data_IF_393895785856
#
_entry.id   IF_393895785856
#
_cell.length_a   1.000
_cell.length_b   1.000
_cell.length_c   1.000
_cell.angle_alpha   90.00
_cell.angle_beta   90.00
_cell.angle_gamma   90.00
#
_symmetry.space_group_name_H-M   'P 1'
#
loop_
_entity.id
_entity.type
_entity.pdbx_description
1 polymer ?
#
# COMPACT_ATOMS: atom_id res chain seq x y z
N UNK A 1 23.55 10.19 28.15
CA UNK A 1 23.77 9.49 27.28
C UNK A 1 22.75 9.34 25.91
N UNK A 2 22.85 9.70 25.05
CA UNK A 2 21.40 10.12 24.15
C UNK A 2 20.74 8.36 23.71
N UNK A 3 19.68 8.66 23.80
CA UNK A 3 18.59 7.33 23.29
C UNK A 3 19.22 6.86 21.78
N UNK A 4 19.27 6.22 21.73
CA UNK A 4 19.10 5.18 20.07
C UNK A 4 17.95 5.78 19.21
N UNK A 5 16.94 5.88 19.72
CA UNK A 5 15.91 6.65 18.94
C UNK A 5 16.37 8.57 18.81
N UNK A 6 16.52 9.15 19.60
CA UNK A 6 17.17 10.75 19.71
C UNK A 6 18.70 10.55 18.80
N UNK A 7 19.27 9.75 18.17
CA UNK A 7 20.23 9.38 17.48
C UNK A 7 19.31 9.10 15.71
N UNK A 8 18.68 8.22 15.78
CA UNK A 8 18.18 7.98 14.63
C UNK A 8 17.16 8.84 14.25
N UNK A 9 16.04 9.43 14.94
CA UNK A 9 15.90 11.04 14.52
C UNK A 9 16.70 11.76 13.78
N UNK A 10 17.64 12.07 14.70
CA UNK A 10 19.24 13.21 14.35
C UNK A 10 19.32 12.66 13.00
N UNK A 11 19.87 11.76 12.76
CA UNK A 11 20.04 10.82 11.03
C UNK A 11 18.99 11.14 10.23
N UNK A 12 17.77 11.05 10.17
CA UNK A 12 16.80 11.45 9.70
C UNK A 12 16.71 12.37 9.30
N UNK A 13 16.65 13.47 10.13
CA UNK A 13 16.31 15.04 10.29
C UNK A 13 17.57 15.56 9.32
N UNK A 14 19.18 15.01 9.56
CA UNK A 14 20.46 14.85 8.64
C UNK A 14 20.05 15.01 6.71
N UNK A 15 19.72 13.42 7.00
CA UNK A 15 18.95 13.12 5.10
C UNK A 15 17.75 14.53 4.66
N UNK A 16 16.98 14.18 5.84
CA UNK A 16 16.00 14.74 4.45
C UNK A 16 16.65 16.32 4.90
N UNK A 17 17.45 16.94 5.54
CA UNK A 17 18.07 18.20 4.75
C UNK A 17 18.64 18.57 3.94
N UNK A 18 19.63 17.07 3.55
CA UNK A 18 20.44 16.77 2.47
C UNK A 18 19.95 16.87 0.98
N UNK A 19 18.65 16.15 1.46
CA UNK A 19 17.53 16.02 0.21
C UNK A 19 16.82 17.35 -0.03
N UNK A 20 16.52 18.48 0.86
CA UNK A 20 15.99 19.30 0.44
C UNK A 20 17.18 19.86 0.17
N UNK A 21 17.81 20.26 0.25
CA UNK A 21 19.18 21.40 0.02
C UNK A 21 19.47 20.66 -1.51
N UNK A 22 19.60 19.72 -2.05
CA UNK A 22 19.76 19.03 -3.18
C UNK A 22 18.55 19.66 -3.93
N UNK A 23 16.97 19.51 -3.76
CA UNK A 23 15.90 20.13 -4.21
C UNK A 23 16.05 21.58 -4.75
N UNK A 24 16.22 21.96 -3.60
CA UNK A 24 16.70 23.20 -4.03
C UNK A 24 17.65 23.67 -4.81
N UNK A 25 18.57 23.21 -4.85
CA UNK A 25 20.04 23.27 -5.86
C UNK A 25 19.52 22.88 -7.83
N UNK A 26 18.75 21.80 -7.15
CA UNK A 26 17.85 21.76 -9.00
C UNK A 26 17.25 22.35 -9.40
N UNK A 27 16.14 22.93 -8.21
CA UNK A 27 15.16 23.94 -8.65
C UNK A 27 15.96 25.47 -8.69
N UNK A 28 16.63 25.49 -8.28
CA UNK A 28 17.73 27.01 -8.84
C UNK A 28 18.33 27.04 -9.96
N UNK A 29 18.95 26.00 -10.34
CA UNK A 29 19.50 25.64 -11.67
C UNK A 29 18.56 25.48 -13.06
N UNK A 30 16.95 24.50 -12.71
CA UNK A 30 16.16 24.64 -14.00
C UNK A 30 15.40 25.85 -14.09
N UNK A 31 15.64 26.71 -13.15
CA UNK A 31 14.99 27.94 -13.11
C UNK A 31 15.79 29.20 -13.91
N UNK A 32 17.49 29.38 -13.74
CA UNK A 32 18.30 30.04 -14.33
C UNK A 32 18.49 29.89 -15.67
N UNK A 33 18.03 28.39 -16.38
CA UNK A 33 18.14 27.97 -17.20
C UNK A 33 17.59 28.64 -17.89
N UNK A 34 16.32 28.23 -17.45
CA UNK A 34 14.64 28.94 -17.67
C UNK A 34 14.61 30.93 -18.02
N UNK A 35 15.66 31.20 -17.52
CA UNK A 35 15.99 32.58 -17.45
C UNK A 35 15.60 33.60 -16.71
N UNK A 36 15.07 32.52 -15.44
CA UNK A 36 14.80 33.56 -14.13
C UNK A 36 16.35 34.01 -13.86
N UNK A 37 15.88 35.16 -13.33
CA UNK A 37 16.58 35.98 -12.28
C UNK A 37 17.17 35.46 -11.20
N UNK A 38 17.77 36.14 -10.31
CA UNK A 38 18.46 35.63 -9.02
C UNK A 38 17.08 35.71 -8.16
N UNK A 39 16.79 36.88 -8.27
CA UNK A 39 15.67 37.75 -7.10
C UNK A 39 13.93 36.74 -7.74
N UNK A 40 13.83 36.37 -8.86
CA UNK A 40 12.54 35.36 -9.45
C UNK A 40 12.48 33.96 -8.46
N UNK A 41 14.27 33.14 -8.65
CA UNK A 41 14.02 32.32 -8.22
C UNK A 41 13.98 31.84 -6.52
N UNK A 42 14.62 32.99 -5.73
CA UNK A 42 14.28 33.14 -4.69
C UNK A 42 13.30 33.47 -4.27
N UNK A 43 12.22 34.27 -5.02
CA UNK A 43 10.64 34.34 -4.16
C UNK A 43 10.14 32.90 -5.03
N UNK A 44 10.50 32.34 -5.90
CA UNK A 44 9.80 30.99 -6.31
C UNK A 44 10.20 29.77 -5.32
N UNK A 45 11.63 29.95 -5.01
CA UNK A 45 11.83 28.65 -4.19
C UNK A 45 11.22 29.31 -2.68
N UNK A 46 11.02 30.42 -1.98
CA UNK A 46 10.45 30.57 -1.01
C UNK A 46 8.94 30.22 -0.66
N UNK A 47 8.10 30.64 -2.04
CA UNK A 47 7.24 30.34 -1.91
C UNK A 47 6.67 28.88 -2.07
N UNK A 48 7.57 28.07 -3.08
CA UNK A 48 7.48 26.52 -3.22
C UNK A 48 7.74 25.86 -1.87
N UNK A 49 8.67 26.53 -0.62
CA UNK A 49 9.05 26.00 0.56
C UNK A 49 8.04 26.74 1.25
N UNK A 50 7.43 27.68 1.60
CA UNK A 50 5.94 28.05 2.57
C UNK A 50 5.08 26.92 2.04
N UNK A 51 4.60 26.54 0.92
CA UNK A 51 3.92 25.60 0.08
C UNK A 51 4.11 24.13 0.77
N UNK A 52 5.23 23.73 0.61
CA UNK A 52 5.86 22.56 1.21
C UNK A 52 5.76 22.35 2.83
N UNK A 53 6.03 23.69 2.98
CA UNK A 53 5.91 23.89 5.04
C UNK A 53 4.19 23.42 5.29
N UNK A 54 3.63 23.76 4.57
CA UNK A 54 2.13 23.67 4.76
C UNK A 54 1.24 22.94 4.05
N UNK A 55 2.20 21.87 2.92
CA UNK A 55 1.69 20.37 2.72
C UNK A 55 1.30 19.26 3.11
N UNK A 56 0.07 19.08 3.30
CA UNK A 56 -0.19 17.48 3.86
C UNK A 56 1.11 16.71 2.95
N UNK A 57 1.33 17.06 2.23
CA UNK A 57 2.14 15.95 0.81
C UNK A 57 3.29 15.72 1.92
N UNK A 58 4.02 16.61 2.74
CA UNK A 58 5.23 16.32 3.26
C UNK A 58 5.27 15.65 4.63
N UNK A 59 4.51 15.83 5.27
CA UNK A 59 4.14 14.65 6.12
C UNK A 59 3.48 13.09 5.95
N UNK A 60 2.68 13.28 4.13
CA UNK A 60 2.66 12.41 3.77
C UNK A 60 3.79 11.43 3.28
N UNK A 61 4.80 11.91 2.61
CA UNK A 61 6.46 11.49 2.42
C UNK A 61 7.09 11.17 3.38
N UNK A 62 6.76 11.94 4.28
CA UNK A 62 8.22 11.19 5.42
C UNK A 62 7.15 9.80 5.83
N UNK A 63 5.42 10.17 6.44
CA UNK A 63 4.93 8.74 6.69
C UNK A 63 5.01 7.41 5.65
N UNK A 64 4.86 7.94 4.22
CA UNK A 64 5.21 6.81 3.10
C UNK A 64 6.69 6.52 2.99
N UNK A 65 7.63 7.34 3.19
CA UNK A 65 9.38 6.60 3.42
C UNK A 65 9.55 6.14 4.67
N UNK A 66 8.84 6.22 5.80
CA UNK A 66 9.40 6.09 6.67
C UNK A 66 8.68 5.01 7.39
N UNK A 67 7.22 4.99 7.39
CA UNK A 67 6.37 3.86 8.49
C UNK A 67 6.20 2.74 6.97
N UNK A 68 6.56 3.15 5.78
CA UNK A 68 6.39 2.34 5.10
C UNK A 68 7.85 1.55 4.95
N UNK A 69 8.82 1.68 5.11
CA UNK A 69 10.06 0.91 5.11
C UNK A 69 10.26 -0.06 6.74
N UNK A 70 9.69 0.01 7.99
CA UNK A 70 9.78 -0.77 8.76
C UNK A 70 8.54 -1.55 9.37
N UNK A 71 7.68 -1.38 8.13
CA UNK A 71 6.49 -2.51 8.29
C UNK A 71 6.16 -3.09 6.97
N UNK A 72 7.34 -3.19 6.15
CA UNK A 72 7.05 -3.92 4.94
C UNK A 72 7.22 -4.98 5.08
N UNK A 73 7.95 -5.52 5.91
CA UNK A 73 8.41 -7.05 6.15
C UNK A 73 6.68 -7.64 7.17
N UNK A 74 5.60 -7.27 7.16
CA UNK A 74 4.84 -7.32 8.40
C UNK A 74 3.29 -8.13 7.64
N UNK A 75 3.30 -7.43 6.07
CA UNK A 75 2.21 -7.80 5.52
C UNK A 75 2.59 -8.11 4.41
N UNK A 76 3.13 -9.80 4.11
CA UNK A 76 3.62 -10.57 3.15
C UNK A 76 2.15 -10.60 2.40
N UNK A 77 1.07 -10.83 2.82
CA UNK A 77 -0.07 -11.30 2.07
C UNK A 77 -0.36 -9.67 1.37
N UNK A 78 -1.04 -8.99 1.99
CA UNK A 78 -1.32 -7.65 1.89
C UNK A 78 -0.31 -7.69 0.56
N UNK A 79 1.07 -7.51 0.60
CA UNK A 79 1.93 -7.38 -0.47
C UNK A 79 1.52 -8.34 -1.90
N UNK A 80 1.13 -9.14 -1.79
CA UNK A 80 1.01 -10.20 -2.79
C UNK A 80 -0.28 -9.67 -3.16
N UNK A 81 -1.50 -10.01 -2.79
CA UNK A 81 -3.08 -9.11 -3.21
C UNK A 81 -2.35 -7.49 -3.51
N UNK A 82 -2.00 -6.78 -3.15
CA UNK A 82 -1.54 -5.15 -4.08
C UNK A 82 -1.39 -5.24 -5.35
N UNK A 83 0.11 -5.90 -5.46
CA UNK A 83 0.98 -6.03 -6.16
C UNK A 83 0.39 -6.83 -7.87
N UNK A 84 -0.37 -7.51 -6.77
CA UNK A 84 -1.24 -8.71 -8.10
C UNK A 84 -2.25 -8.73 -8.47
N UNK A 85 -3.35 -7.93 -7.28
CA UNK A 85 -4.66 -7.88 -8.07
C UNK A 85 -4.85 -6.29 -7.91
N UNK A 86 -4.15 -5.27 -7.21
CA UNK A 86 -4.65 -4.13 -8.43
C UNK A 86 -3.68 -3.22 -8.49
N UNK A 87 -2.34 -3.62 -8.91
CA UNK A 87 -1.54 -3.13 -9.60
C UNK A 87 -1.17 -3.48 -11.13
N UNK A 88 -0.94 -4.59 -11.58
CA UNK A 88 -0.57 -5.47 -12.38
C UNK A 88 -1.94 -6.38 -12.68
N UNK A 89 -2.13 -7.06 -11.82
CA UNK A 89 -3.55 -7.48 -12.39
C UNK A 89 -4.50 -7.21 -12.82
N UNK A 90 -4.17 -6.00 -13.78
CA UNK A 90 -5.39 -5.47 -14.70
C UNK A 90 -4.44 -4.15 -15.53
N UNK A 91 -5.36 -4.69 -17.09
CA UNK A 91 -4.37 -3.83 -17.71
C UNK A 91 -4.67 -2.26 -17.50
N UNK A 92 -6.09 -1.94 -16.61
CA UNK A 92 -6.50 -0.36 -16.33
C UNK A 92 -6.43 -0.78 -14.97
N UNK A 93 -5.57 0.95 -14.70
CA UNK A 93 -5.46 0.86 -13.04
C UNK A 93 -6.59 1.46 -12.20
N UNK A 94 -7.08 0.35 -11.58
CA UNK A 94 -8.23 0.53 -10.47
C UNK A 94 -7.79 1.12 -9.48
N UNK A 95 -6.66 1.15 -8.67
CA UNK A 95 -5.89 1.73 -7.73
C UNK A 95 -5.43 3.30 -8.01
N UNK A 96 -5.44 4.27 -7.27
CA UNK A 96 -5.57 5.54 -7.51
C UNK A 96 -4.75 6.07 -6.11
N UNK A 97 -3.84 6.87 -6.26
CA UNK A 97 -3.18 7.69 -5.34
C UNK A 97 -3.94 7.80 -4.34
N UNK A 98 -3.35 8.13 -2.42
CA UNK A 98 -4.59 8.45 -2.35
C UNK A 98 -4.73 9.93 -1.54
N UNK A 99 -5.80 10.33 -1.85
CA UNK A 99 -6.72 11.87 -2.04
C UNK A 99 -6.53 12.52 -3.42
N UNK A 100 -6.47 11.58 -4.20
CA UNK A 100 -6.43 11.47 -5.78
C UNK A 100 -8.04 12.25 -5.93
N UNK A 101 -8.52 12.89 -7.25
CA UNK A 101 -10.11 13.13 -7.49
C UNK A 101 -10.41 11.89 -7.61
N UNK A 102 -9.78 10.82 -8.08
CA UNK A 102 -10.60 9.32 -8.10
C UNK A 102 -10.65 8.74 -7.13
N UNK A 103 -9.96 8.77 -6.22
CA UNK A 103 -10.22 8.08 -4.88
C UNK A 103 -11.13 8.81 -4.28
N UNK A 104 -11.41 10.05 -3.85
CA UNK A 104 -12.13 10.80 -3.53
C UNK A 104 -13.74 10.83 -4.20
N UNK A 105 -14.02 10.49 -5.01
CA UNK A 105 -15.17 10.39 -5.99
C UNK A 105 -15.61 8.94 -5.56
N UNK A 106 -14.74 8.14 -5.83
CA UNK A 106 -15.05 6.82 -5.61
C UNK A 106 -15.65 6.45 -3.70
N UNK A 107 -14.86 7.54 -2.89
CA UNK A 107 -15.33 7.17 -1.61
C UNK A 107 -16.91 8.05 -1.46
N UNK A 108 -17.00 8.76 -2.30
CA UNK A 108 -18.13 9.80 -2.22
C UNK A 108 -19.18 9.25 -2.73
N UNK A 109 -19.38 8.22 -4.20
CA UNK A 109 -20.13 7.67 -4.69
C UNK A 109 -19.27 6.51 -5.55
N UNK A 110 -20.01 5.56 -6.07
CA UNK A 110 -19.65 4.03 -6.90
C UNK A 110 -19.12 4.67 -8.22
N UNK A 111 -17.45 4.42 -8.32
CA UNK A 111 -17.33 5.23 -9.51
C UNK A 111 -16.60 3.55 -10.38
N UNK A 112 -16.84 2.88 -11.34
CA UNK A 112 -16.88 1.30 -12.47
C UNK A 112 -15.12 2.15 -12.69
N UNK A 113 -14.25 0.67 -12.16
CA UNK A 113 -12.70 0.58 -12.55
C UNK A 113 -12.33 1.28 -11.30
N UNK A 114 -12.61 1.75 -10.15
CA UNK A 114 -11.97 2.47 -9.05
C UNK A 114 -11.96 2.11 -8.07
N UNK A 115 -10.99 2.30 -7.25
CA UNK A 115 -10.93 0.80 -5.93
C UNK A 115 -11.05 2.17 -4.87
N UNK A 116 -11.42 2.46 -4.12
CA UNK A 116 -11.03 3.14 -2.92
C UNK A 116 -10.46 2.68 -1.66
N UNK A 117 -9.21 3.50 -1.14
CA UNK A 117 -8.51 2.50 -0.77
C UNK A 117 -9.23 1.77 0.77
N UNK A 118 -10.21 2.78 0.97
CA UNK A 118 -10.68 2.19 2.45
C UNK A 118 -11.16 0.80 2.20
N UNK A 119 -11.64 0.69 0.66
CA UNK A 119 -12.37 -1.13 0.25
C UNK A 119 -11.13 -1.81 0.43
N UNK A 120 -10.03 -1.46 0.08
CA UNK A 120 -9.26 -2.03 -0.42
C UNK A 120 -8.32 -2.56 0.71
N UNK A 121 -8.18 -1.64 2.17
CA UNK A 121 -7.98 -2.13 3.38
C UNK A 121 -8.79 -2.96 4.27
N UNK A 122 -10.19 -2.63 3.96
CA UNK A 122 -11.13 -3.59 4.56
C UNK A 122 -10.79 -5.09 4.21
N UNK A 123 -11.01 -4.86 2.98
CA UNK A 123 -10.52 -6.48 2.05
C UNK A 123 -9.07 -7.09 2.80
N UNK A 124 -8.30 -6.63 2.47
CA UNK A 124 -6.97 -7.11 3.28
C UNK A 124 -7.14 -7.45 4.60
N UNK A 125 -7.95 -6.78 5.45
CA UNK A 125 -8.38 -7.21 6.96
C UNK A 125 -8.82 -8.40 6.65
N UNK A 126 -10.07 -8.43 5.97
CA UNK A 126 -10.73 -9.81 5.81
C UNK A 126 -9.70 -10.84 5.40
N UNK A 127 -8.73 -10.98 5.23
CA UNK A 127 -7.80 -12.11 4.09
C UNK A 127 -7.15 -12.19 5.30
N UNK A 128 -6.59 -11.37 5.98
CA UNK A 128 -5.07 -11.37 6.63
C UNK A 128 -5.15 -11.30 8.19
N UNK A 129 -5.99 -10.60 8.35
CA UNK A 129 -6.55 -10.26 9.70
C UNK A 129 -6.44 -9.06 9.93
N UNK A 130 -6.00 -7.69 10.82
CA UNK A 130 -5.68 -6.89 11.39
C UNK A 130 -3.88 -7.03 11.79
N UNK A 131 -2.97 -6.07 11.22
CA UNK A 131 -1.92 -6.27 11.78
C UNK A 131 -1.92 -4.87 12.59
N UNK A 132 -1.34 -4.82 13.47
CA UNK A 132 -1.10 -3.75 14.81
C UNK A 132 -0.35 -2.90 14.54
N UNK A 133 0.89 -2.96 13.81
CA UNK A 133 1.00 -1.89 13.35
C UNK A 133 0.64 -1.00 11.57
N UNK A 134 0.00 -1.30 10.90
CA UNK A 134 -0.98 -0.96 10.01
C UNK A 134 -2.40 -0.51 10.23
N UNK A 135 -3.11 -1.54 11.22
CA UNK A 135 -4.37 -1.24 11.40
C UNK A 135 -4.66 -0.78 12.95
N UNK A 136 -5.32 0.06 13.34
CA UNK A 136 -5.90 0.52 14.74
C UNK A 136 -6.79 -0.20 15.57
N UNK A 137 -6.95 -1.47 14.79
CA UNK A 137 -8.00 -2.01 15.21
C UNK A 137 -7.90 -3.64 15.16
N UNK A 138 -8.21 -4.42 16.24
CA UNK A 138 -7.70 -6.42 16.66
C UNK A 138 -9.28 -6.74 15.42
N UNK A 139 -8.38 -7.85 14.46
CA UNK A 139 -9.17 -8.61 13.74
C UNK A 139 -9.09 -9.60 13.35
N UNK A 140 -10.00 -11.18 13.41
CA UNK A 140 -9.21 -12.13 12.82
C UNK A 140 -9.63 -11.84 11.60
N UNK A 141 -8.96 -12.84 10.65
CA UNK A 141 -8.93 -13.36 9.46
C UNK A 141 -10.32 -13.86 8.69
N UNK A 142 -11.62 -12.92 8.33
CA UNK A 142 -13.05 -13.76 8.36
C UNK A 142 -13.25 -14.57 7.08
N UNK A 143 -12.22 -14.76 6.15
CA UNK A 143 -12.22 -15.17 5.41
C UNK A 143 -11.56 -16.72 5.15
N UNK A 144 -10.65 -16.68 6.50
CA UNK A 144 -9.40 -18.44 6.56
C UNK A 144 -10.05 -18.65 7.68
N UNK A 145 -11.18 -18.24 8.81
CA UNK A 145 -11.20 -18.54 10.20
C UNK A 145 -10.89 -20.10 9.82
N UNK A 146 -11.61 -21.32 8.94
CA UNK A 146 -11.94 -22.68 9.02
C UNK A 146 -10.26 -23.14 8.61
N UNK A 147 -9.57 -22.49 7.81
CA UNK A 147 -8.44 -22.64 7.25
C UNK A 147 -6.94 -22.35 7.85
N UNK A 148 -7.12 -21.61 8.83
CA UNK A 148 -6.44 -20.81 8.91
C UNK A 148 -4.99 -21.55 9.34
N UNK A 149 -4.69 -22.77 9.67
CA UNK A 149 -3.44 -23.52 9.37
C UNK A 149 -2.81 -24.22 8.09
N UNK A 150 -3.82 -23.64 7.03
CA UNK A 150 -3.41 -23.58 5.88
C UNK A 150 -2.73 -22.45 5.07
N UNK A 151 -3.10 -21.52 5.45
CA UNK A 151 -2.96 -19.65 5.67
C UNK A 151 -1.59 -19.26 6.20
N UNK A 152 -1.35 -20.03 7.46
CA UNK A 152 -0.07 -19.97 8.34
C UNK A 152 0.85 -20.79 7.34
N UNK A 153 0.78 -22.40 6.76
CA UNK A 153 1.59 -22.37 6.21
C UNK A 153 2.14 -21.75 5.00
N UNK A 154 1.34 -21.13 4.34
CA UNK A 154 1.53 -20.39 2.87
C UNK A 154 2.43 -19.12 3.64
N UNK A 155 2.04 -18.63 4.73
CA UNK A 155 2.95 -17.67 5.17
C UNK A 155 4.70 -17.51 5.35
N UNK A 156 4.32 -18.82 5.86
CA UNK A 156 5.99 -19.24 6.37
C UNK A 156 6.16 -19.89 5.23
N UNK A 157 5.81 -20.36 4.17
CA UNK A 157 6.28 -20.82 3.00
C UNK A 157 7.23 -19.69 2.09
N UNK A 158 6.34 -18.80 2.20
CA UNK A 158 6.34 -17.32 1.57
C UNK A 158 7.96 -16.57 2.72
N UNK A 159 7.56 -16.40 3.61
CA UNK A 159 9.21 -16.18 4.55
C UNK A 159 10.17 -16.75 3.93
N UNK A 160 10.21 -17.99 3.96
CA UNK A 160 11.52 -18.88 3.43
C UNK A 160 11.83 -18.51 2.45
N UNK A 161 10.69 -18.19 1.34
CA UNK A 161 11.32 -17.41 0.21
C UNK A 161 12.12 -16.10 -0.16
N UNK A 162 11.30 -15.55 0.86
CA UNK A 162 11.84 -14.23 0.89
C UNK A 162 13.57 -13.95 1.61
N UNK A 163 14.07 -15.38 2.28
CA UNK A 163 15.42 -14.81 2.80
C UNK A 163 16.00 -14.91 1.15
N UNK A 164 15.98 -15.90 -0.01
CA UNK A 164 16.38 -15.71 -0.95
C UNK A 164 16.95 -14.23 -1.23
N UNK A 165 15.96 -12.95 -1.54
CA UNK A 165 15.92 -11.75 -1.74
C UNK A 165 16.32 -10.81 -0.90
N UNK A 166 16.92 -11.09 0.71
CA UNK A 166 17.57 -10.31 1.38
C UNK A 166 18.82 -10.16 1.17
N UNK A 167 18.90 -8.84 0.77
CA UNK A 167 20.33 -8.56 0.44
C UNK A 167 20.59 -7.22 1.51
N UNK A 168 22.08 -7.12 1.56
CA UNK A 168 22.61 -5.93 2.78
C UNK A 168 22.23 -4.69 2.23
N UNK A 169 21.40 -4.17 3.22
CA UNK A 169 20.64 -2.91 3.87
C UNK A 169 21.81 -1.83 3.99
N UNK A 170 21.83 -0.63 4.38
CA UNK A 170 22.63 -0.09 5.31
C UNK A 170 22.42 -0.03 6.48
N UNK A 171 23.82 0.28 7.23
CA UNK A 171 24.09 0.29 8.46
C UNK A 171 24.11 -1.23 9.08
N UNK A 172 24.38 -2.38 8.66
CA UNK A 172 24.08 -4.01 8.54
C UNK A 172 22.68 -4.49 9.01
N UNK A 173 21.91 -3.90 8.18
CA UNK A 173 20.34 -4.28 8.28
C UNK A 173 20.29 -5.20 7.07
N UNK A 174 19.16 -6.05 6.64
CA UNK A 174 18.85 -6.42 5.36
C UNK A 174 17.93 -5.87 5.07
N UNK A 175 17.47 -5.88 3.50
CA UNK A 175 15.86 -5.54 3.13
C UNK A 175 15.48 -6.49 2.01
N UNK A 176 14.73 -6.95 1.61
CA UNK A 176 14.36 -7.40 0.67
C UNK A 176 14.17 -6.54 -0.59
N UNK A 177 14.39 -7.53 -1.87
CA UNK A 177 14.40 -6.69 -3.23
C UNK A 177 12.70 -7.41 -3.25
N UNK A 178 12.21 -6.90 -2.96
CA UNK A 178 10.78 -6.70 -3.66
C UNK A 178 10.58 -6.56 -5.18
N UNK A 179 11.40 -6.30 -6.02
CA UNK A 179 10.91 -6.15 -7.65
C UNK A 179 11.72 -7.47 -8.13
N UNK A 180 12.80 -7.52 -7.43
CA UNK A 180 13.03 -9.39 -7.52
C UNK A 180 12.24 -10.73 -7.23
N UNK A 181 11.74 -9.91 -6.01
CA UNK A 181 10.67 -11.26 -5.65
C UNK A 181 9.44 -11.15 -6.48
N UNK A 182 8.85 -10.02 -6.90
CA UNK A 182 7.93 -10.21 -8.22
C UNK A 182 8.03 -10.63 -9.09
N UNK A 183 9.22 -11.09 -9.48
CA UNK A 183 9.60 -11.22 -11.05
C UNK A 183 9.55 -12.81 -10.51
N UNK A 184 10.29 -13.16 -9.40
CA UNK A 184 10.81 -14.80 -9.44
C UNK A 184 9.12 -15.94 -9.81
N UNK A 185 9.64 -17.48 -10.70
CA UNK A 185 8.12 -17.75 -10.99
C UNK A 185 8.12 -18.81 -9.71
N UNK A 186 8.79 -18.89 -8.76
CA UNK A 186 8.24 -19.76 -7.85
C UNK A 186 7.47 -18.60 -6.60
N UNK A 187 8.01 -17.25 -6.75
CA UNK A 187 6.89 -16.66 -5.88
C UNK A 187 5.83 -15.82 -6.70
N UNK A 188 5.18 -16.43 -8.01
CA UNK A 188 4.03 -15.63 -8.64
C UNK A 188 3.42 -17.38 -8.40
N UNK A 189 3.89 -18.69 -8.47
CA UNK A 189 3.63 -19.78 -8.11
C UNK A 189 2.28 -19.61 -7.04
N UNK A 190 2.96 -18.83 -5.86
CA UNK A 190 2.55 -19.07 -4.50
C UNK A 190 1.66 -17.92 -4.88
N UNK A 191 1.69 -16.96 -5.27
CA UNK A 191 0.87 -15.52 -5.74
C UNK A 191 -0.11 -16.23 -6.33
N UNK A 192 -0.61 -17.08 -7.65
CA UNK A 192 -1.06 -17.72 -8.25
C UNK A 192 -2.42 -18.80 -7.04
N UNK A 193 -1.16 -19.09 -6.60
CA UNK A 193 -2.34 -20.75 -5.39
C UNK A 193 -3.16 -19.57 -4.24
N UNK A 194 -2.33 -18.57 -3.69
CA UNK A 194 -3.12 -17.42 -2.54
C UNK A 194 -4.06 -16.93 -3.49
N UNK A 195 -4.27 -16.06 -4.96
CA UNK A 195 -5.58 -15.37 -5.49
C UNK A 195 -6.32 -16.88 -5.91
N UNK A 196 -5.70 -17.46 -6.29
CA UNK A 196 -6.85 -18.93 -6.49
C UNK A 196 -7.95 -19.14 -5.21
N UNK A 197 -7.15 -19.75 -4.16
CA UNK A 197 -7.66 -20.37 -3.26
C UNK A 197 -8.94 -18.60 -2.40
N UNK A 198 -8.25 -17.79 -2.43
CA UNK A 198 -9.41 -16.61 -2.05
C UNK A 198 -10.31 -16.41 -2.91
N UNK A 199 -10.12 -16.66 -4.19
CA UNK A 199 -11.48 -16.68 -4.99
C UNK A 199 -12.88 -17.87 -5.15
N UNK A 200 -11.91 -19.30 -4.30
CA UNK A 200 -12.85 -19.67 -4.46
C UNK A 200 -13.77 -19.33 -2.69
N UNK A 201 -12.65 -19.08 -1.51
CA UNK A 201 -13.39 -18.65 -0.05
C UNK A 201 -14.18 -17.58 -0.75
N UNK A 202 -14.75 -16.64 -1.92
CA UNK A 202 -15.23 -15.38 -1.88
C UNK A 202 -16.08 -16.44 -2.58
N UNK A 203 -16.00 -16.93 -3.26
CA UNK A 203 -17.25 -17.79 -4.39
C UNK A 203 -18.19 -18.70 -3.14
N UNK A 204 -17.88 -19.37 -2.10
CA UNK A 204 -18.39 -20.43 -1.54
C UNK A 204 -18.82 -19.26 -0.48
N UNK A 205 -18.75 -18.36 0.16
CA UNK A 205 -19.38 -17.06 0.86
C UNK A 205 -20.37 -16.55 -0.11
N UNK A 206 -20.53 -16.61 -1.12
CA UNK A 206 -20.85 -15.51 -2.17
C UNK A 206 -20.95 -13.79 -1.92
N UNK A 207 -20.61 -12.73 -2.79
CA UNK A 207 -20.53 -11.68 -3.20
C UNK A 207 -21.39 -10.90 -1.86
N UNK A 208 -22.28 -10.90 -1.87
CA UNK A 208 -23.42 -10.99 -0.29
C UNK A 208 -22.57 -11.13 0.57
N UNK A 209 -22.20 -11.76 1.00
CA UNK A 209 -21.92 -12.54 2.57
C UNK A 209 -20.45 -11.75 2.55
N UNK A 210 -19.58 -11.74 1.72
CA UNK A 210 -18.48 -11.43 1.75
C UNK A 210 -18.57 -9.51 1.55
N UNK A 211 -19.30 -9.27 1.19
CA UNK A 211 -19.48 -8.10 1.31
C UNK A 211 -19.82 -7.31 2.47
N UNK A 212 -21.50 -8.45 3.33
CA UNK A 212 -21.42 -8.09 5.14
C UNK A 212 -19.84 -8.17 5.53
N UNK A 213 -19.09 -9.04 5.56
CA UNK A 213 -17.75 -9.43 6.45
C UNK A 213 -16.72 -8.08 6.05
N UNK A 214 -16.32 -7.25 4.78
CA UNK A 214 -16.10 -5.74 4.51
C UNK A 214 -17.07 -4.85 5.45
N UNK A 215 -18.22 -4.71 5.36
CA UNK A 215 -18.72 -3.70 6.56
C UNK A 215 -18.35 -3.99 8.09
N UNK A 216 -18.53 -5.60 8.32
CA UNK A 216 -18.36 -5.61 10.02
C UNK A 216 -17.42 -5.03 9.72
N UNK A 217 -15.51 -5.42 9.15
CA UNK A 217 -14.27 -4.67 9.76
C UNK A 217 -14.53 -3.02 9.65
N UNK A 218 -15.60 -2.77 8.90
CA UNK A 218 -15.63 -1.09 8.85
C UNK A 218 -16.55 -0.59 10.07
N UNK A 219 -16.87 -1.37 10.79
CA UNK A 219 -17.75 -0.88 11.86
C UNK A 219 -16.77 -0.97 13.43
N UNK A 220 -16.02 -1.73 13.00
CA UNK A 220 -15.16 -1.87 14.28
C UNK A 220 -13.96 -1.09 14.01
N UNK A 221 -13.83 0.02 12.89
CA UNK A 221 -12.89 0.76 12.72
C UNK A 221 -13.26 2.39 13.21
N UNK A 222 -12.78 2.68 14.78
CA UNK A 222 -13.22 3.46 15.44
C UNK A 222 -12.94 4.62 15.29
N UNK A 223 -11.67 5.09 14.36
CA UNK A 223 -11.01 6.12 13.93
C UNK A 223 -11.68 6.79 13.01
N UNK A 224 -12.95 6.79 13.00
CA UNK A 224 -13.51 7.81 11.67
C UNK A 224 -13.42 9.00 11.30
N UNK A 225 -12.36 9.46 12.34
CA UNK A 225 -12.20 10.60 12.16
C UNK A 225 -10.75 11.28 11.02
N UNK A 226 -10.56 10.67 10.05
CA UNK A 226 -9.00 10.61 9.08
C UNK A 226 -9.81 10.96 8.05
N UNK A 227 -9.17 11.90 7.45
CA UNK A 227 -9.91 12.20 5.56
C UNK A 227 -9.59 11.26 4.75
N UNK A 228 -9.26 10.42 5.17
CA UNK A 228 -9.38 8.66 4.31
C UNK A 228 -10.28 7.82 4.97
N UNK A 229 -11.44 8.17 5.22
CA UNK A 229 -12.73 7.67 5.42
C UNK A 229 -13.78 6.97 4.34
N UNK A 230 -14.26 6.20 4.23
CA UNK A 230 -14.86 6.25 3.19
C UNK A 230 -16.42 6.54 3.66
N UNK A 231 -17.05 7.52 2.60
CA UNK A 231 -18.21 8.78 3.03
C UNK A 231 -19.67 8.15 2.16
N UNK A 232 -19.58 7.18 1.75
CA UNK A 232 -20.64 6.17 1.55
C UNK A 232 -20.60 4.62 2.08
N UNK A 233 -21.81 3.99 2.25
CA UNK A 233 -21.74 2.36 2.52
C UNK A 233 -20.99 2.08 0.98
N UNK A 234 -20.18 0.73 1.42
CA UNK A 234 -19.71 -0.07 0.59
C UNK A 234 -20.81 -0.83 0.35
N UNK A 235 -21.21 -0.79 -1.54
CA UNK A 235 -22.27 -1.79 -1.78
C UNK A 235 -21.70 -3.13 -2.80
N UNK A 236 -23.10 -3.84 -3.40
CA UNK A 236 -22.45 -4.77 -4.06
C UNK A 236 -21.56 -4.67 -5.02
N UNK A 237 -21.54 -3.65 -5.56
CA UNK A 237 -21.21 -3.35 -7.33
C UNK A 237 -19.48 -3.60 -6.39
N UNK A 238 -18.96 -2.71 -5.29
CA UNK A 238 -17.68 -2.67 -4.92
C UNK A 238 -17.13 -4.06 -4.57
N UNK A 239 -17.54 -5.20 -4.19
CA UNK A 239 -17.36 -6.25 -3.76
C UNK A 239 -17.27 -6.83 -5.35
N UNK A 240 -17.98 -6.77 -6.00
CA UNK A 240 -17.82 -7.30 -7.76
C UNK A 240 -16.53 -6.70 -8.46
N UNK A 241 -16.42 -5.20 -8.12
CA UNK A 241 -14.72 -5.07 -8.62
C UNK A 241 -13.60 -5.61 -8.35
N UNK A 242 -14.05 -5.87 -6.42
CA UNK A 242 -13.12 -7.02 -5.62
C UNK A 242 -12.40 -8.18 -6.59
N UNK A 243 -14.27 -8.84 -6.87
CA UNK A 243 -13.63 -9.76 -7.53
C UNK A 243 -13.42 -10.02 -8.77
N UNK A 244 -13.74 -9.24 -9.61
CA UNK A 244 -12.79 -8.79 -10.61
C UNK A 244 -11.59 -8.54 -11.07
N UNK A 245 -11.22 -7.78 -9.88
CA UNK A 245 -9.55 -7.73 -9.93
C UNK A 245 -8.62 -8.76 -9.72
N UNK A 246 -9.18 -9.95 -8.59
CA UNK A 246 -9.04 -10.75 -8.43
C UNK A 246 -8.81 -11.81 -9.54
N UNK A 247 -10.25 -12.16 -10.35
CA UNK A 247 -10.30 -12.61 -11.72
C UNK A 247 -8.90 -12.40 -12.45
N UNK A 248 -8.79 -11.15 -12.75
CA UNK A 248 -8.07 -10.60 -13.49
C UNK A 248 -6.47 -10.84 -13.63
N UNK A 249 -6.21 -10.91 -11.87
CA UNK A 249 -5.04 -11.29 -11.03
C UNK A 249 -4.94 -12.86 -11.53
N UNK A 250 -5.56 -13.44 -11.38
CA UNK A 250 -5.71 -14.82 -11.23
C UNK A 250 -4.85 -15.24 -13.04
N UNK A 251 -5.81 -14.69 -13.94
CA UNK A 251 -5.42 -15.07 -15.39
C UNK A 251 -4.10 -14.37 -15.74
N UNK A 252 -3.48 -13.06 -15.47
CA UNK A 252 -2.32 -12.57 -15.52
C UNK A 252 -0.87 -13.43 -14.78
N UNK A 253 -1.39 -14.09 -13.44
CA UNK A 253 -0.66 -14.90 -13.25
C UNK A 253 -0.65 -16.15 -13.72
N UNK A 254 -1.69 -17.00 -13.81
CA UNK A 254 -1.07 -18.15 -15.28
C UNK A 254 -0.63 -17.35 -16.34
N UNK A 255 -0.53 -16.75 -16.52
CA UNK A 255 0.19 -16.50 -18.23
C UNK A 255 1.34 -16.53 -17.62
N UNK A 256 1.77 -15.68 -16.76
CA UNK A 256 3.23 -15.68 -16.11
C UNK A 256 3.90 -16.80 -16.28
N UNK A 257 2.78 -17.87 -16.01
CA UNK A 257 3.39 -18.96 -15.11
C UNK A 257 4.22 -20.04 -16.57
N UNK A 258 3.73 -19.73 -17.52
CA UNK A 258 3.12 -20.56 -18.71
C UNK A 258 4.38 -20.48 -19.84
#
# INVERSE_FOLDING_TARGET
MESFEDKTRRLAEQICEEQLKMFIAMLKDNLFQAGANRDMCNMAINATMHEFKRSPYTQGVVTEYVQVEENRGVDIVGRILVEFCFLRGTSVKMLWPEYSDEDFKARQQFTDGVIPRPLMRYFLVCVRGALHPLDKFDASPLLYEEDYGRYDALKQDIGVLLEDFKGPFGSGESAIDWGRVYSDARFQKIALELVSDLRLKIDDVGTDGFLERINQYRSLDTDYQSNNVMHRAFCREDAIQLEMALTSAQNTLSELIN
#
